data_IF_580983189409
#
_entry.id   IF_580983189409
#
_cell.length_a   1.000
_cell.length_b   1.000
_cell.length_c   1.000
_cell.angle_alpha   90.00
_cell.angle_beta   90.00
_cell.angle_gamma   90.00
#
_symmetry.space_group_name_H-M   'P 1'
#
loop_
_entity.id
_entity.type
_entity.pdbx_description
1 polymer ?
#
# COMPACT_ATOMS: atom_id res chain seq x y z
N UNK A 1 -12.76 18.94 -8.06
CA UNK A 1 -11.89 19.23 -8.77
C UNK A 1 -13.18 19.64 -10.19
N UNK A 2 -13.75 20.37 -10.87
CA UNK A 2 -14.71 20.44 -11.74
C UNK A 2 -14.30 19.64 -13.27
N UNK A 3 -14.96 19.32 -13.98
CA UNK A 3 -14.24 18.60 -15.17
C UNK A 3 -13.81 19.90 -16.37
N UNK A 4 -14.45 20.86 -16.21
CA UNK A 4 -14.48 22.39 -17.19
C UNK A 4 -12.48 22.56 -16.44
N UNK A 5 -12.63 22.56 -15.04
CA UNK A 5 -11.13 23.32 -14.93
C UNK A 5 -9.73 22.27 -15.23
N UNK A 6 -10.00 21.09 -15.72
CA UNK A 6 -9.07 20.00 -16.12
C UNK A 6 -8.98 20.23 -17.79
N UNK A 7 -9.80 20.41 -18.70
CA UNK A 7 -10.12 20.84 -19.75
C UNK A 7 -9.51 22.04 -19.98
N UNK A 8 -9.09 22.78 -19.32
CA UNK A 8 -9.22 24.23 -19.01
C UNK A 8 -7.26 24.33 -18.88
N UNK A 9 -7.01 23.37 -18.09
CA UNK A 9 -5.40 22.99 -17.83
C UNK A 9 -4.91 22.04 -19.29
N UNK A 10 -5.48 21.05 -19.99
CA UNK A 10 -5.06 20.61 -20.69
C UNK A 10 -5.17 21.20 -21.74
N UNK A 11 -5.94 22.24 -22.49
CA UNK A 11 -5.57 23.21 -23.53
C UNK A 11 -4.55 24.37 -23.15
N UNK A 12 -3.98 24.63 -21.82
CA UNK A 12 -2.85 25.28 -21.29
C UNK A 12 -1.20 24.77 -21.67
N UNK A 13 -1.72 23.18 -21.69
CA UNK A 13 -0.33 22.21 -21.64
C UNK A 13 -0.13 22.32 -22.91
N UNK A 14 -1.36 22.38 -23.95
CA UNK A 14 -1.04 22.26 -25.42
C UNK A 14 0.03 22.85 -25.97
N UNK A 15 -0.30 24.01 -25.38
CA UNK A 15 0.43 25.77 -26.01
C UNK A 15 1.48 25.77 -25.01
N UNK A 16 2.11 25.11 -23.85
CA UNK A 16 2.98 25.55 -23.00
C UNK A 16 4.74 24.23 -22.91
N UNK A 17 3.83 23.20 -23.15
CA UNK A 17 5.09 22.15 -23.38
C UNK A 17 5.62 21.88 -22.35
N UNK A 18 5.22 21.68 -21.02
CA UNK A 18 6.67 21.98 -19.86
C UNK A 18 7.24 21.14 -19.86
N UNK A 19 8.66 20.84 -19.55
CA UNK A 19 9.37 20.18 -19.45
C UNK A 19 9.26 19.54 -18.30
N UNK A 20 9.39 17.99 -18.01
CA UNK A 20 9.18 17.26 -16.48
C UNK A 20 10.01 17.98 -15.35
N UNK A 21 11.05 18.54 -15.86
CA UNK A 21 12.06 18.92 -14.43
C UNK A 21 11.62 20.10 -13.97
N UNK A 22 10.92 20.64 -14.14
CA UNK A 22 10.01 21.87 -14.40
C UNK A 22 8.69 21.66 -13.18
N UNK A 23 8.44 20.45 -13.37
CA UNK A 23 7.04 19.91 -12.94
C UNK A 23 7.46 19.06 -11.81
N UNK A 24 8.23 18.42 -11.80
CA UNK A 24 8.57 17.34 -10.62
C UNK A 24 10.32 17.48 -10.21
N UNK A 25 10.48 18.32 -9.07
CA UNK A 25 11.78 18.76 -8.82
C UNK A 25 12.47 17.87 -7.69
N UNK A 26 13.77 18.02 -7.63
CA UNK A 26 14.08 17.56 -5.77
C UNK A 26 14.42 18.49 -5.01
N UNK A 27 13.76 18.41 -3.64
CA UNK A 27 13.48 19.25 -2.46
C UNK A 27 14.68 18.76 -1.80
N UNK A 28 15.26 19.64 -0.53
CA UNK A 28 16.61 19.14 -0.12
C UNK A 28 15.53 18.51 0.72
N UNK A 29 14.10 18.34 1.01
CA UNK A 29 13.04 17.78 2.33
C UNK A 29 11.84 18.05 2.23
N UNK A 30 11.11 17.25 2.50
CA UNK A 30 9.88 17.22 2.08
C UNK A 30 9.04 16.82 3.88
N UNK A 31 7.80 16.46 3.88
CA UNK A 31 7.31 16.35 5.03
C UNK A 31 7.89 14.82 5.29
N UNK A 32 7.60 13.54 4.30
CA UNK A 32 7.93 12.55 3.86
C UNK A 32 9.14 12.06 4.43
N UNK A 33 10.02 13.03 4.09
CA UNK A 33 11.27 12.68 3.30
C UNK A 33 11.94 11.97 4.89
N UNK A 34 12.92 11.06 4.04
CA UNK A 34 13.39 9.74 5.49
C UNK A 34 13.06 9.41 6.24
N UNK A 35 11.52 9.38 6.24
CA UNK A 35 10.70 9.09 7.20
C UNK A 35 9.32 7.28 6.94
N UNK A 36 10.12 6.09 6.92
CA UNK A 36 9.04 5.52 6.64
C UNK A 36 7.95 5.36 6.80
N UNK A 37 7.21 6.18 8.21
CA UNK A 37 6.20 5.73 8.79
C UNK A 37 5.40 7.23 8.13
N UNK A 38 5.90 8.42 7.73
CA UNK A 38 5.32 9.61 7.25
C UNK A 38 4.89 8.99 5.56
N UNK A 39 5.85 7.74 5.15
CA UNK A 39 5.87 7.92 3.78
C UNK A 39 4.05 6.80 3.31
N UNK A 40 4.69 5.69 4.59
CA UNK A 40 3.45 4.75 4.78
C UNK A 40 2.32 5.41 4.88
N UNK A 41 2.16 6.05 5.95
CA UNK A 41 0.74 6.88 6.38
C UNK A 41 0.05 7.97 4.71
N UNK A 42 1.08 8.80 3.80
CA UNK A 42 0.83 9.54 2.87
C UNK A 42 0.13 8.23 2.09
N UNK A 43 0.35 6.88 1.76
CA UNK A 43 -0.23 5.88 0.83
C UNK A 43 -1.19 5.53 1.58
N UNK A 44 -2.06 5.43 2.91
CA UNK A 44 -2.71 5.19 3.47
C UNK A 44 -3.82 6.22 2.66
N UNK A 45 -3.70 7.53 3.20
CA UNK A 45 -4.66 9.13 3.07
C UNK A 45 -4.58 8.91 1.54
N UNK A 46 -3.69 8.28 0.66
CA UNK A 46 -3.95 8.35 -0.60
C UNK A 46 -4.99 7.18 -1.07
N UNK A 47 -4.96 5.69 -0.16
CA UNK A 47 -5.74 4.73 -0.67
C UNK A 47 -6.97 5.25 -0.02
N UNK A 48 -7.78 5.74 1.45
CA UNK A 48 -8.97 6.15 1.74
C UNK A 48 -9.36 7.01 0.63
N UNK A 49 -8.84 7.82 0.03
CA UNK A 49 -9.11 9.47 -0.46
C UNK A 49 -9.84 8.66 -2.11
N UNK A 50 -9.12 7.37 -2.67
CA UNK A 50 -9.70 7.02 -3.95
C UNK A 50 -10.54 5.94 -3.66
N UNK A 51 -10.56 5.16 -2.12
CA UNK A 51 -11.85 4.77 -1.71
C UNK A 51 -12.88 5.36 -2.10
N UNK A 52 -13.00 6.29 -1.42
CA UNK A 52 -14.06 7.53 -0.75
C UNK A 52 -14.84 8.08 -2.63
N UNK A 53 -13.54 8.21 -3.64
CA UNK A 53 -14.14 8.25 -4.92
C UNK A 53 -15.00 6.83 -5.45
N UNK A 54 -14.11 5.92 -5.45
CA UNK A 54 -14.26 4.65 -6.12
C UNK A 54 -15.85 4.15 -5.46
N UNK A 55 -16.19 4.13 -4.24
CA UNK A 55 -17.37 4.22 -3.50
C UNK A 55 -18.90 5.40 -5.01
N UNK A 56 -18.44 6.06 -5.15
CA UNK A 56 -19.00 6.88 -5.58
C UNK A 56 -19.68 6.05 -7.29
N UNK A 57 -18.27 5.61 -7.99
CA UNK A 57 -18.22 5.35 -9.26
C UNK A 57 -18.43 4.18 -9.61
N UNK A 58 -19.73 4.56 -10.47
CA UNK A 58 -19.88 2.82 -10.69
C UNK A 58 -19.71 2.05 -12.13
N UNK A 59 -18.44 2.77 -12.64
CA UNK A 59 -17.81 2.40 -13.89
C UNK A 59 -16.51 1.28 -13.76
N UNK A 60 -16.44 0.97 -12.42
CA UNK A 60 -15.51 -0.27 -11.99
C UNK A 60 -13.98 0.18 -12.28
N UNK A 61 -13.76 1.35 -13.25
CA UNK A 61 -12.34 1.95 -14.21
C UNK A 61 -11.39 2.03 -12.34
N UNK A 62 -12.24 2.28 -11.04
CA UNK A 62 -11.21 2.87 -10.18
C UNK A 62 -10.40 1.61 -9.63
N UNK A 63 -11.41 0.25 -9.42
CA UNK A 63 -11.05 -0.82 -8.94
C UNK A 63 -9.28 -1.30 -8.65
N UNK A 64 -8.73 -1.44 -9.98
CA UNK A 64 -7.11 -1.82 -10.55
C UNK A 64 -6.18 -0.85 -9.69
N UNK A 65 -6.56 0.92 -10.34
CA UNK A 65 -5.83 2.15 -9.23
C UNK A 65 -5.80 1.42 -7.69
N UNK A 66 -7.05 1.40 -7.35
CA UNK A 66 -7.63 1.27 -5.75
C UNK A 66 -6.70 0.14 -5.25
N UNK A 67 -6.57 -0.97 -5.84
CA UNK A 67 -6.00 -2.41 -5.21
C UNK A 67 -4.49 -2.29 -5.27
N UNK A 68 -3.91 -1.58 -6.67
CA UNK A 68 -2.56 -1.16 -6.57
C UNK A 68 -2.35 -0.34 -5.48
N UNK A 69 -3.14 0.74 -4.95
CA UNK A 69 -2.75 1.74 -4.26
C UNK A 69 -2.92 1.10 -2.57
N UNK A 70 -3.87 0.09 -2.60
CA UNK A 70 -4.08 -0.48 -1.40
C UNK A 70 -2.85 -1.73 -1.34
N UNK A 71 -2.57 -2.08 -2.08
CA UNK A 71 -0.96 -3.34 -1.92
C UNK A 71 -0.21 -2.94 -1.08
N UNK A 72 0.52 -1.41 -2.18
CA UNK A 72 1.49 -0.46 -1.64
C UNK A 72 1.22 0.27 -0.06
N UNK A 73 0.24 0.63 -0.10
CA UNK A 73 0.05 0.58 1.81
C UNK A 73 0.19 -0.43 2.74
N UNK A 74 -0.60 -1.41 2.53
CA UNK A 74 -0.10 -2.68 2.93
C UNK A 74 1.36 -3.46 3.28
N UNK A 75 1.90 -3.18 2.13
CA UNK A 75 3.77 -3.25 1.81
C UNK A 75 4.25 -2.01 2.63
N UNK A 76 3.87 -0.94 2.40
CA UNK A 76 5.01 0.42 2.98
C UNK A 76 4.51 0.46 4.68
N UNK A 77 3.20 -0.45 5.06
CA UNK A 77 2.91 -0.35 6.60
C UNK A 77 4.01 -1.62 6.94
N UNK A 78 4.04 -2.43 6.48
CA UNK A 78 4.88 -3.74 7.37
C UNK A 78 6.04 -3.63 7.17
N UNK A 79 6.64 -2.64 6.36
CA UNK A 79 8.21 -2.13 6.36
C UNK A 79 8.60 -1.38 6.86
N UNK A 80 7.41 -0.38 6.95
CA UNK A 80 7.34 0.87 8.28
C UNK A 80 7.44 0.16 9.36
N UNK A 81 6.65 -0.77 10.01
CA UNK A 81 6.67 -1.63 11.48
C UNK A 81 8.58 -2.34 11.11
N UNK A 82 8.94 -2.68 10.35
CA UNK A 82 10.17 -3.41 10.66
C UNK A 82 11.12 -2.65 10.81
N UNK A 83 11.19 -1.48 9.99
CA UNK A 83 12.60 -0.66 10.02
C UNK A 83 12.34 0.25 11.65
N UNK A 84 11.23 0.40 11.76
CA UNK A 84 10.74 1.14 13.27
C UNK A 84 11.36 0.13 14.63
N UNK A 85 10.89 -1.14 14.23
CA UNK A 85 11.66 -1.93 14.88
C UNK A 85 12.91 -2.29 15.28
N UNK A 86 13.69 -2.87 13.61
CA UNK A 86 15.30 -3.17 13.47
C UNK A 86 15.85 -2.62 13.03
N UNK A 87 15.60 -0.89 12.51
CA UNK A 87 16.25 -0.02 11.57
C UNK A 87 16.73 -0.35 10.40
N UNK A 88 16.45 -1.22 10.15
CA UNK A 88 16.19 -2.27 8.30
C UNK A 88 15.41 -3.20 7.94
N UNK A 89 15.32 -3.69 6.84
CA UNK A 89 14.70 -4.86 6.47
C UNK A 89 16.05 -5.56 5.50
N UNK A 90 15.77 -6.25 6.77
CA UNK A 90 17.12 -7.32 6.17
C UNK A 90 16.41 -8.49 4.99
N UNK A 91 17.98 -9.19 4.11
CA UNK A 91 17.89 -9.27 3.01
C UNK A 91 17.66 -8.53 1.95
N UNK A 92 16.55 -9.46 0.94
CA UNK A 92 15.92 -9.08 0.06
C UNK A 92 14.36 -9.35 -0.34
N UNK A 93 13.45 -9.07 0.32
CA UNK A 93 12.17 -9.89 0.35
C UNK A 93 11.17 -8.84 -0.49
N UNK A 94 11.70 -8.10 -0.99
CA UNK A 94 11.00 -7.26 -2.12
C UNK A 94 10.10 -6.90 -1.85
N UNK A 95 8.81 -7.19 -2.85
CA UNK A 95 7.46 -7.28 -3.04
C UNK A 95 6.93 -8.17 -2.12
N UNK A 96 7.52 -9.10 -1.88
CA UNK A 96 6.60 -10.05 -1.41
C UNK A 96 6.09 -10.00 0.36
N UNK A 97 4.86 -9.97 0.22
CA UNK A 97 4.14 -9.58 1.67
C UNK A 97 4.42 -10.51 2.53
N UNK A 98 4.30 -11.88 1.85
CA UNK A 98 4.10 -13.10 3.20
C UNK A 98 5.68 -13.05 4.16
N UNK A 99 6.83 -12.86 2.97
CA UNK A 99 8.27 -12.33 3.45
C UNK A 99 8.54 -11.30 4.25
N UNK A 100 7.91 -10.24 4.23
CA UNK A 100 7.86 -9.04 4.68
C UNK A 100 7.07 -9.48 6.22
N UNK A 101 6.04 -10.04 6.29
CA UNK A 101 5.32 -10.33 7.26
C UNK A 101 5.61 -11.00 8.48
N UNK A 102 5.99 -12.37 7.96
CA UNK A 102 6.87 -13.46 8.65
C UNK A 102 7.79 -12.57 8.91
N UNK A 103 8.98 -11.97 8.63
CA UNK A 103 9.70 -11.06 9.44
C UNK A 103 9.36 -9.93 10.31
N UNK A 104 8.43 -9.37 10.33
CA UNK A 104 8.14 -8.37 10.80
C UNK A 104 7.23 -9.61 12.54
N UNK A 105 6.61 -10.88 12.41
CA UNK A 105 6.62 -11.81 13.68
C UNK A 105 8.11 -12.47 13.99
N UNK A 106 8.75 -12.79 13.24
CA UNK A 106 9.98 -13.32 13.66
C UNK A 106 10.44 -12.12 14.62
N UNK A 107 10.46 -11.05 14.26
CA UNK A 107 11.48 -9.74 15.30
C UNK A 107 10.33 -9.71 16.67
N UNK A 108 8.79 -9.77 16.31
CA UNK A 108 8.25 -9.56 17.40
C UNK A 108 8.41 -11.08 18.58
N UNK A 109 8.86 -12.18 18.10
CA UNK A 109 8.57 -13.47 18.86
C UNK A 109 10.45 -13.34 19.32
N UNK A 110 11.27 -12.51 18.66
CA UNK A 110 12.80 -12.36 19.44
C UNK A 110 12.61 -11.96 20.66
N UNK A 111 11.70 -10.57 20.69
CA UNK A 111 11.26 -9.56 22.03
C UNK A 111 10.44 -10.20 22.52
N UNK A 112 9.91 -11.60 22.75
CA UNK A 112 9.06 -12.31 23.41
C UNK A 112 7.64 -11.99 23.24
N UNK A 113 7.33 -11.21 22.21
CA UNK A 113 5.92 -11.71 21.79
C UNK A 113 4.94 -12.71 21.66
N UNK A 114 3.87 -13.49 22.07
CA UNK A 114 3.30 -14.07 21.43
C UNK A 114 2.18 -14.10 20.74
N UNK A 115 2.37 -13.93 19.20
CA UNK A 115 0.91 -13.81 18.38
C UNK A 115 0.63 -14.46 17.88
N UNK A 116 0.21 -15.99 19.03
CA UNK A 116 -0.51 -16.79 18.80
C UNK A 116 -2.01 -16.76 18.95
N UNK A 117 -2.73 -15.42 18.37
CA UNK A 117 -4.17 -15.46 18.39
C UNK A 117 -4.80 -15.08 16.96
N UNK A 118 -6.22 -15.20 17.53
CA UNK A 118 -7.14 -15.27 16.17
C UNK A 118 -6.93 -14.14 15.47
N UNK A 119 -6.35 -12.69 15.86
CA UNK A 119 -6.52 -11.45 14.67
C UNK A 119 -5.23 -11.66 14.18
N UNK A 120 -4.11 -12.22 15.05
CA UNK A 120 -2.99 -12.88 14.00
C UNK A 120 -2.66 -13.32 12.80
N UNK A 121 -3.85 -14.70 13.54
CA UNK A 121 -4.02 -15.84 12.38
C UNK A 121 -4.58 -15.47 11.07
N UNK A 122 -5.80 -14.17 11.21
CA UNK A 122 -6.68 -13.57 10.01
C UNK A 122 -5.64 -12.70 9.17
N UNK A 123 -5.19 -12.07 9.75
CA UNK A 123 -3.98 -11.11 9.36
C UNK A 123 -2.35 -11.84 8.15
N UNK A 124 -2.56 -13.38 8.66
CA UNK A 124 -1.62 -14.15 7.86
C UNK A 124 -2.36 -14.47 6.93
N UNK A 125 -3.77 -14.86 6.98
CA UNK A 125 -4.41 -15.56 6.01
C UNK A 125 -4.89 -14.27 5.05
N UNK A 126 -5.05 -13.23 5.57
CA UNK A 126 -5.72 -12.02 4.07
C UNK A 126 -4.14 -11.38 3.29
N UNK A 127 -3.02 -11.97 4.40
CA UNK A 127 -1.77 -11.16 3.39
C UNK A 127 -1.80 -12.72 2.67
N UNK A 128 -1.68 -13.88 3.03
CA UNK A 128 -1.25 -15.03 1.79
C UNK A 128 -2.31 -15.62 1.09
N UNK A 129 -3.53 -14.54 0.88
CA UNK A 129 -4.55 -14.81 -0.03
C UNK A 129 -4.21 -13.44 -0.82
N UNK A 130 -3.60 -12.28 -0.63
CA UNK A 130 -3.40 -11.39 -1.46
C UNK A 130 -1.88 -11.86 -2.18
N UNK A 131 -1.16 -11.89 -1.58
CA UNK A 131 0.36 -12.98 -1.94
C UNK A 131 0.03 -13.61 -3.01
N UNK A 132 -0.86 -14.77 -2.88
CA UNK A 132 -1.26 -15.76 -4.41
C UNK A 132 -1.86 -15.41 -4.98
N UNK A 133 -2.74 -14.11 -4.92
CA UNK A 133 -3.28 -13.66 -5.85
C UNK A 133 -2.70 -12.41 -6.81
N UNK A 134 -1.85 -11.90 -6.18
CA UNK A 134 -0.88 -11.13 -7.24
C UNK A 134 0.71 -11.09 -6.93
N UNK A 135 1.42 -12.08 -6.55
CA UNK A 135 2.56 -12.57 -6.35
C UNK A 135 3.70 -11.74 -6.22
N UNK A 136 3.76 -11.01 -8.02
CA UNK A 136 4.66 -9.72 -8.44
C UNK A 136 4.16 -8.75 -8.18
N UNK A 137 3.65 -7.86 -7.15
CA UNK A 137 2.74 -6.42 -7.40
C UNK A 137 2.30 -6.09 -8.76
N UNK A 138 2.44 -6.95 -9.73
CA UNK A 138 2.49 -6.76 -11.22
C UNK A 138 0.17 -6.71 -11.94
N UNK A 139 -0.41 -7.78 -10.95
CA UNK A 139 -1.78 -7.98 -11.60
C UNK A 139 -2.71 -6.57 -11.55
N UNK A 140 -2.41 -5.85 -10.90
CA UNK A 140 -3.04 -4.73 -10.91
C UNK A 140 -3.04 -3.41 -11.95
N UNK A 141 -1.62 -4.07 -12.25
CA UNK A 141 -1.50 -2.34 -13.42
C UNK A 141 -1.11 -2.92 -14.68
N UNK A 142 -1.24 -4.10 -15.05
CA UNK A 142 -1.11 -5.03 -16.17
C UNK A 142 -2.10 -6.07 -16.12
N UNK A 143 -2.37 -5.77 -18.04
CA UNK A 143 -3.64 -6.74 -18.27
C UNK A 143 -3.00 -8.19 -18.69
N UNK A 144 -1.97 -8.46 -18.68
CA UNK A 144 -1.01 -10.05 -18.69
C UNK A 144 -0.23 -9.78 -18.03
N UNK A 145 0.18 -10.90 -17.89
CA UNK A 145 1.87 -11.74 -17.06
C UNK A 145 2.88 -11.29 -17.78
N UNK A 146 3.97 -11.46 -17.13
CA UNK A 146 5.25 -11.77 -18.19
C UNK A 146 5.22 -12.36 -19.21
N UNK A 147 4.30 -13.64 -19.05
CA UNK A 147 5.14 -14.75 -20.28
C UNK A 147 3.75 -14.19 -21.11
N UNK A 148 3.24 -13.04 -21.22
CA UNK A 148 1.59 -12.52 -22.13
C UNK A 148 0.62 -13.29 -22.05
N UNK A 149 0.34 -14.09 -20.74
CA UNK A 149 -0.90 -15.06 -20.15
C UNK A 149 -2.24 -13.51 -19.57
N UNK A 150 -2.78 -13.67 -20.26
CA UNK A 150 -3.97 -12.57 -19.81
C UNK A 150 -4.54 -13.01 -18.23
N UNK A 151 -4.66 -11.50 -17.60
CA UNK A 151 -5.24 -12.02 -16.42
C UNK A 151 -7.04 -12.13 -16.37
N UNK A 152 -7.44 -12.88 -15.59
CA UNK A 152 -8.70 -12.89 -15.98
C UNK A 152 -9.46 -11.38 -15.17
N UNK A 153 -10.64 -11.18 -15.79
CA UNK A 153 -11.62 -10.02 -14.66
C UNK A 153 -11.22 -10.08 -13.49
N UNK A 154 -11.77 -8.70 -12.64
CA UNK A 154 -12.13 -8.64 -11.25
C UNK A 154 -12.91 -8.74 -10.60
N UNK A 155 -13.47 -8.48 -9.15
CA UNK A 155 -14.57 -8.30 -8.96
C UNK A 155 -13.98 -7.57 -6.94
N UNK A 156 -14.44 -6.54 -6.81
CA UNK A 156 -13.85 -5.94 -5.57
C UNK A 156 -15.44 -5.46 -4.58
N UNK A 157 -15.29 -6.19 -3.46
CA UNK A 157 -16.25 -5.38 -2.45
C UNK A 157 -15.25 -4.27 -1.73
N UNK A 158 -16.10 -2.92 -1.89
CA UNK A 158 -14.68 -2.07 -1.70
C UNK A 158 -15.09 -2.11 0.01
N UNK A 159 -16.23 -2.36 0.63
CA UNK A 159 -16.14 -2.13 1.95
C UNK A 159 -15.58 -3.02 2.79
N UNK A 160 -15.16 -4.37 2.57
CA UNK A 160 -14.34 -5.62 2.77
C UNK A 160 -12.85 -5.18 2.55
N UNK A 161 -12.66 -5.12 1.49
CA UNK A 161 -11.12 -3.76 1.12
C UNK A 161 -10.76 -3.34 2.01
N UNK A 162 -11.36 -2.09 2.77
CA UNK A 162 -11.27 -1.30 3.47
C UNK A 162 -11.26 -1.70 4.73
N UNK A 163 -11.81 -2.57 4.97
CA UNK A 163 -12.01 -3.46 6.39
C UNK A 163 -10.63 -4.11 6.60
N UNK A 164 -10.22 -5.00 5.33
CA UNK A 164 -9.04 -5.90 5.41
C UNK A 164 -7.68 -4.84 5.71
N UNK A 165 -7.88 -3.87 4.76
CA UNK A 165 -7.15 -2.45 4.72
C UNK A 165 -6.58 -2.18 6.54
N UNK A 166 -7.78 -1.86 7.07
CA UNK A 166 -7.76 -1.09 8.11
C UNK A 166 -6.81 -2.29 8.87
N UNK A 167 -7.64 -3.17 9.16
CA UNK A 167 -6.86 -4.43 10.58
C UNK A 167 -5.64 -4.65 9.98
N UNK A 168 -4.29 -4.94 8.67
CA UNK A 168 -3.20 -5.24 8.43
C UNK A 168 -2.75 -4.07 9.28
N UNK A 169 -3.11 -2.70 8.45
CA UNK A 169 -2.34 -1.30 9.24
C UNK A 169 -2.27 -1.25 10.65
N UNK A 170 -3.82 -1.45 10.77
CA UNK A 170 -3.18 -1.45 12.25
C UNK A 170 -2.91 -2.16 13.21
N UNK A 171 -2.90 -3.38 12.98
CA UNK A 171 -2.39 -4.56 13.36
C UNK A 171 -0.50 -4.36 13.07
N UNK A 172 0.17 -4.10 11.95
CA UNK A 172 1.46 -2.92 12.07
C UNK A 172 1.73 -1.76 12.79
N UNK A 173 0.38 -0.91 13.12
CA UNK A 173 1.13 -0.21 14.03
C UNK A 173 1.54 -0.40 15.93
N UNK A 174 0.19 -1.39 15.73
CA UNK A 174 0.23 -1.95 17.38
C UNK A 174 1.31 -2.97 17.51
N UNK A 175 1.85 -3.75 16.44
CA UNK A 175 2.92 -3.89 16.62
C UNK A 175 4.45 -3.20 17.41
N UNK A 176 4.38 -2.11 16.37
CA UNK A 176 4.96 -1.33 16.70
C UNK A 176 5.12 -0.68 18.39
N UNK A 177 3.81 -0.19 18.60
CA UNK A 177 3.55 0.40 19.98
C UNK A 177 3.56 -0.73 21.18
N UNK A 178 3.44 -1.79 21.34
CA UNK A 178 3.36 -2.70 22.28
C UNK A 178 5.04 -3.04 22.59
N UNK A 179 5.99 -2.87 21.44
CA UNK A 179 7.28 -3.24 21.94
C UNK A 179 7.90 -2.43 22.24
N UNK A 180 7.26 -0.91 21.88
CA UNK A 180 8.10 0.26 22.58
C UNK A 180 7.57 0.72 23.88
N UNK A 181 7.17 0.09 24.38
CA UNK A 181 6.08 0.11 25.76
C UNK A 181 5.44 1.70 25.47
N UNK A 182 4.75 1.97 24.35
CA UNK A 182 3.53 2.93 24.29
C UNK A 182 2.21 3.07 24.68
N UNK A 183 1.76 1.67 25.61
CA UNK A 183 0.52 1.30 25.76
C UNK A 183 0.28 1.35 27.35
#
# INVERSE_FOLDING_TARGET
MSEHHRDALVEQIVQSQPSLGALVRDLSSDLTAGSWDLVSYSFQRGFEALWDVARKDHSGLLDRPLLALWRQSVELAIKAAIVELAGAIAGSPGHDLGKLYKQLLDLRSQEGCCDDDDLTGEVVAMIAHIQSFDPSADRFRYPADRGGARYVGLSVDLDALFQAHWIITTWCEGAVLELRGDM
#
